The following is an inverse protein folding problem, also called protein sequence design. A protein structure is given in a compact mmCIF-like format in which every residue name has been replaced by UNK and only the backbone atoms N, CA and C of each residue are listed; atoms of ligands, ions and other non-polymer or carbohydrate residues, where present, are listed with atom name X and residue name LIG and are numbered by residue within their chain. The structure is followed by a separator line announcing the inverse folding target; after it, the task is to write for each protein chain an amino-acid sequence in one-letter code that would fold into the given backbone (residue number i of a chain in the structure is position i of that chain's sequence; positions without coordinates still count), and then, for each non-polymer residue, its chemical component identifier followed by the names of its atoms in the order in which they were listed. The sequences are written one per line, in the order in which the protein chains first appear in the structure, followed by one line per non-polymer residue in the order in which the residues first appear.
data_IF_260006979583
#
_entry.id   IF_260006979583
#
_cell.length_a   1.000
_cell.length_b   1.000
_cell.length_c   1.000
_cell.angle_alpha   90.00
_cell.angle_beta   90.00
_cell.angle_gamma   90.00
#
_symmetry.space_group_name_H-M   'P 1'
#
loop_
_entity.id
_entity.type
_entity.pdbx_description
1 polymer ?
#
# COMPACT_ATOMS: atom_id res chain seq x y z
N UNK A 1 14.37 21.48 -26.83
CA UNK A 1 14.24 22.93 -26.67
C UNK A 1 13.86 22.92 -24.60
N UNK A 2 15.10 23.20 -23.94
CA UNK A 2 15.63 23.47 -22.54
C UNK A 2 14.73 25.00 -22.30
N UNK A 3 14.31 24.34 -21.15
CA UNK A 3 13.83 25.37 -20.00
C UNK A 3 14.71 26.99 -20.35
N UNK A 4 13.93 27.75 -20.56
CA UNK A 4 14.61 29.00 -20.62
C UNK A 4 15.02 29.30 -18.80
N UNK A 5 16.59 29.22 -18.66
CA UNK A 5 17.06 29.79 -17.46
C UNK A 5 16.55 31.01 -16.64
N UNK A 6 16.36 30.80 -15.58
CA UNK A 6 15.66 32.14 -14.73
C UNK A 6 16.07 33.44 -14.99
N UNK A 7 17.32 33.70 -15.83
CA UNK A 7 18.43 34.79 -15.29
C UNK A 7 17.71 35.87 -16.68
N UNK A 8 17.07 35.18 -17.82
CA UNK A 8 16.36 35.55 -18.96
C UNK A 8 15.49 36.60 -19.22
N UNK A 9 14.86 36.78 -17.80
CA UNK A 9 14.17 37.45 -17.12
C UNK A 9 14.82 38.83 -16.64
N UNK A 10 15.59 39.47 -17.10
CA UNK A 10 15.73 41.01 -15.87
C UNK A 10 14.94 41.59 -15.92
N UNK A 11 13.73 41.27 -15.12
CA UNK A 11 12.51 42.30 -14.78
C UNK A 11 13.21 43.26 -14.04
N UNK A 12 12.77 44.57 -14.96
CA UNK A 12 13.11 46.14 -14.53
C UNK A 12 12.11 46.01 -13.05
N UNK A 13 11.33 45.55 -12.67
CA UNK A 13 10.91 45.41 -11.17
C UNK A 13 11.02 44.10 -11.05
N UNK A 14 11.86 44.77 -10.08
CA UNK A 14 12.42 43.78 -8.91
C UNK A 14 10.99 43.66 -8.12
N UNK A 15 10.24 42.12 -7.76
CA UNK A 15 9.47 41.72 -6.70
C UNK A 15 10.39 42.31 -5.40
N UNK A 16 10.97 43.00 -5.02
CA UNK A 16 11.23 43.34 -3.91
C UNK A 16 10.19 43.98 -2.90
N UNK A 17 10.44 42.36 -1.94
CA UNK A 17 9.45 42.53 -0.44
C UNK A 17 9.68 43.53 0.49
N UNK A 18 8.72 45.12 0.15
CA UNK A 18 9.01 46.14 0.83
C UNK A 18 8.27 46.08 2.32
N UNK A 19 7.57 44.74 2.48
CA UNK A 19 6.73 44.88 4.10
C UNK A 19 6.94 43.53 3.98
N UNK A 20 7.30 43.37 5.47
CA UNK A 20 7.73 42.30 6.22
C UNK A 20 6.55 41.45 5.83
N UNK A 21 6.67 39.77 5.89
CA UNK A 21 5.68 39.34 5.89
C UNK A 21 4.96 38.91 7.38
N UNK A 22 3.32 38.38 6.79
CA UNK A 22 2.94 38.78 8.02
C UNK A 22 2.81 37.30 8.77
N UNK A 23 3.02 37.61 10.25
CA UNK A 23 3.08 36.10 11.09
C UNK A 23 2.82 35.02 11.03
N UNK A 24 1.44 35.22 10.79
CA UNK A 24 0.33 33.35 10.09
C UNK A 24 0.26 34.63 8.65
N UNK A 25 0.76 33.48 7.70
CA UNK A 25 0.04 33.40 6.32
C UNK A 25 -0.89 32.53 6.15
N UNK A 26 -2.08 32.92 5.84
CA UNK A 26 -3.47 31.74 6.11
C UNK A 26 -3.53 31.32 4.42
N UNK A 27 -4.25 30.42 3.96
CA UNK A 27 -4.86 30.35 2.63
C UNK A 27 -5.67 30.84 2.40
N UNK A 28 -6.22 31.10 1.46
CA UNK A 28 -7.72 31.80 1.30
C UNK A 28 -8.49 30.39 1.00
N UNK A 29 -8.34 29.33 0.59
CA UNK A 29 -8.94 28.48 0.24
C UNK A 29 -9.67 27.70 1.49
N UNK A 30 -10.34 26.45 1.09
CA UNK A 30 -10.82 25.32 2.39
C UNK A 30 -9.73 24.35 2.96
N UNK A 31 -8.61 24.70 2.04
CA UNK A 31 -7.78 23.92 3.28
C UNK A 31 -7.39 24.15 4.39
N UNK A 32 -7.37 23.09 5.42
CA UNK A 32 -6.93 23.75 7.29
C UNK A 32 -5.72 23.29 7.35
N UNK A 33 -4.48 24.02 6.49
CA UNK A 33 -3.66 24.44 6.75
C UNK A 33 -3.03 26.35 6.60
N UNK A 34 -2.42 26.46 7.83
CA UNK A 34 -1.44 27.89 7.50
C UNK A 34 -0.16 27.60 8.38
N UNK A 35 0.13 28.52 7.98
CA UNK A 35 1.92 29.17 7.68
C UNK A 35 2.22 30.12 8.49
N UNK A 36 3.13 29.76 9.67
CA UNK A 36 3.50 30.56 11.05
C UNK A 36 4.90 30.38 10.94
N UNK A 37 5.25 31.58 10.71
CA UNK A 37 6.56 32.56 10.49
C UNK A 37 6.99 32.62 12.06
N UNK A 38 8.34 31.85 12.57
CA UNK A 38 9.24 31.84 13.76
C UNK A 38 9.86 32.86 14.17
N UNK A 39 9.57 33.28 15.38
CA UNK A 39 10.43 35.04 15.90
C UNK A 39 11.66 35.18 15.65
N UNK A 40 12.78 33.83 15.51
CA UNK A 40 14.15 33.81 15.41
C UNK A 40 14.19 32.84 13.90
N UNK A 41 13.52 32.71 13.15
CA UNK A 41 14.04 31.94 11.91
C UNK A 41 13.27 32.67 10.82
N UNK A 42 13.46 33.29 9.40
CA UNK A 42 12.58 34.02 8.71
C UNK A 42 12.10 32.07 7.76
N UNK A 43 11.72 31.38 8.76
CA UNK A 43 11.38 30.00 7.74
C UNK A 43 9.48 29.98 8.57
N UNK A 44 8.91 29.52 7.25
CA UNK A 44 7.13 29.37 7.50
C UNK A 44 7.17 27.61 7.79
N UNK A 45 6.64 27.52 8.98
CA UNK A 45 6.22 26.37 9.44
C UNK A 45 4.45 25.99 9.11
N UNK A 46 4.54 24.87 7.99
CA UNK A 46 2.71 24.77 8.41
C UNK A 46 2.33 24.14 9.57
N UNK A 47 0.99 24.98 9.95
CA UNK A 47 0.24 24.58 11.12
C UNK A 47 -1.21 24.25 10.79
N UNK A 48 -1.76 23.45 11.56
CA UNK A 48 -3.13 23.18 11.48
C UNK A 48 -4.00 24.56 11.43
N UNK A 49 -4.81 24.90 10.59
CA UNK A 49 -5.90 25.68 10.23
C UNK A 49 -7.20 25.11 10.79
N UNK A 50 -7.71 25.31 11.75
CA UNK A 50 -9.21 24.56 12.23
C UNK A 50 -10.45 24.94 11.94
N UNK A 51 -10.49 25.75 10.20
CA UNK A 51 -11.74 26.37 9.74
C UNK A 51 -12.96 26.21 9.86
N UNK A 52 -13.11 24.64 9.96
CA UNK A 52 -14.87 23.58 10.13
C UNK A 52 -14.27 23.05 11.82
N UNK A 53 -13.85 23.96 12.37
CA UNK A 53 -14.20 23.34 13.89
C UNK A 53 -13.79 21.64 14.14
N UNK A 54 -14.17 20.69 14.75
CA UNK A 54 -13.49 19.40 15.24
C UNK A 54 -14.51 18.29 15.11
N UNK A 55 -16.17 18.74 14.77
CA UNK A 55 -17.18 17.74 14.44
C UNK A 55 -16.44 16.15 13.62
N UNK A 56 -16.88 15.56 13.99
CA UNK A 56 -16.69 14.01 13.53
C UNK A 56 -18.31 13.80 12.26
N UNK A 57 -17.15 13.58 11.10
CA UNK A 57 -18.51 12.74 9.88
C UNK A 57 -17.81 11.47 9.65
N UNK A 58 -19.22 10.95 8.58
CA UNK A 58 -18.65 10.06 8.17
C UNK A 58 -17.76 10.43 6.52
N UNK A 59 -18.72 11.16 5.86
CA UNK A 59 -18.33 11.21 4.75
C UNK A 59 -18.52 9.84 3.44
N UNK A 60 -18.97 9.00 3.92
CA UNK A 60 -18.69 7.83 2.94
C UNK A 60 -19.18 7.87 1.34
N UNK A 61 -19.78 9.08 1.12
CA UNK A 61 -19.74 9.36 -0.18
C UNK A 61 -18.46 9.82 -0.76
N UNK A 62 -17.87 10.49 -0.58
CA UNK A 62 -16.68 10.83 -0.48
C UNK A 62 -15.19 9.87 -0.84
N UNK A 63 -15.48 9.09 0.02
CA UNK A 63 -14.48 7.73 0.40
C UNK A 63 -14.96 6.66 -0.61
N UNK A 64 -16.06 6.33 -0.91
CA UNK A 64 -16.52 5.64 -1.76
C UNK A 64 -17.00 6.04 -3.25
N UNK A 65 -17.16 6.99 -3.00
CA UNK A 65 -17.08 7.33 -4.76
C UNK A 65 -15.35 7.86 -5.28
N UNK A 66 -14.47 7.57 -4.20
CA UNK A 66 -12.98 8.20 -4.84
C UNK A 66 -12.36 7.52 -6.64
N UNK A 67 -12.16 8.17 -7.09
CA UNK A 67 -11.57 7.73 -7.89
C UNK A 67 -10.06 6.68 -7.60
N UNK A 68 -9.41 6.78 -6.54
CA UNK A 68 -8.74 5.94 -5.96
C UNK A 68 -8.87 4.82 -5.95
N UNK A 69 -9.97 4.45 -5.58
CA UNK A 69 -10.82 3.20 -4.97
C UNK A 69 -9.86 2.20 -6.42
N UNK A 70 -9.62 2.20 -7.12
CA UNK A 70 -8.97 1.44 -8.18
C UNK A 70 -7.67 0.71 -7.57
N UNK A 71 -6.90 1.84 -7.20
CA UNK A 71 -5.50 2.04 -6.60
C UNK A 71 -5.23 1.30 -5.08
N UNK A 72 -6.51 0.95 -4.54
CA UNK A 72 -6.88 0.73 -3.19
C UNK A 72 -7.34 -0.86 -3.79
N UNK A 73 -8.25 -1.22 -4.26
CA UNK A 73 -8.50 -2.76 -4.70
C UNK A 73 -7.39 -3.18 -5.28
N UNK A 74 -6.52 -3.00 -6.20
CA UNK A 74 -5.30 -3.41 -6.69
C UNK A 74 -4.53 -3.52 -5.71
N UNK A 75 -4.02 -2.33 -4.63
CA UNK A 75 -2.60 -2.71 -3.14
C UNK A 75 -3.59 -3.45 -2.61
N UNK A 76 -4.69 -4.09 -2.13
CA UNK A 76 -4.76 -4.92 -1.30
C UNK A 76 -5.21 -6.37 -1.96
N UNK A 77 -5.57 -6.67 -2.94
CA UNK A 77 -5.69 -7.65 -4.00
C UNK A 77 -3.85 -8.33 -3.90
N UNK A 78 -3.41 -7.45 -4.21
CA UNK A 78 -1.87 -7.84 -4.08
C UNK A 78 -1.05 -7.88 -3.22
N UNK A 79 -1.14 -7.41 -1.85
CA UNK A 79 -0.84 -7.31 -0.39
C UNK A 79 -1.21 -9.03 -0.27
N UNK A 80 -2.44 -9.54 -0.38
CA UNK A 80 -3.18 -10.32 0.20
C UNK A 80 -2.93 -11.47 -0.46
N UNK A 81 -2.65 -11.76 -1.96
CA UNK A 81 -1.93 -12.80 -2.88
C UNK A 81 -0.72 -13.19 -2.36
N UNK A 82 0.63 -11.87 -2.51
CA UNK A 82 1.87 -12.33 -1.97
C UNK A 82 2.11 -12.59 -0.75
N UNK A 83 0.92 -11.97 0.60
CA UNK A 83 1.14 -12.62 1.58
C UNK A 83 0.56 -14.15 1.62
N UNK A 84 -0.42 -13.99 1.02
CA UNK A 84 -1.06 -15.54 1.07
C UNK A 84 -0.13 -16.89 0.33
N UNK A 85 0.73 -16.50 -1.12
CA UNK A 85 1.74 -17.14 -1.60
C UNK A 85 2.92 -17.30 -0.63
N UNK A 86 3.51 -15.98 -0.19
CA UNK A 86 4.43 -16.42 0.56
C UNK A 86 4.30 -17.37 1.97
N UNK A 87 2.88 -17.05 2.72
CA UNK A 87 2.85 -18.26 3.99
C UNK A 87 2.51 -19.30 3.82
N UNK A 88 2.09 -19.89 2.50
CA UNK A 88 2.10 -21.33 2.32
C UNK A 88 3.82 -21.96 1.55
N UNK A 89 4.30 -20.75 0.54
CA UNK A 89 5.36 -21.46 0.52
C UNK A 89 6.62 -21.84 1.13
N UNK A 90 6.19 -20.47 1.90
CA UNK A 90 7.79 -20.63 2.95
C UNK A 90 7.01 -21.54 4.17
N UNK A 91 6.01 -21.68 4.52
CA UNK A 91 5.82 -23.15 5.52
C UNK A 91 5.71 -23.91 5.12
N UNK A 92 5.87 -24.67 3.97
CA UNK A 92 5.55 -25.97 3.16
C UNK A 92 7.73 -26.45 2.82
N UNK A 93 7.98 -24.90 2.44
CA UNK A 93 9.85 -25.14 2.59
C UNK A 93 10.66 -25.27 3.78
N UNK A 94 9.86 -24.69 5.40
CA UNK A 94 10.39 -25.03 6.54
C UNK A 94 9.60 -26.28 6.90
N UNK A 95 8.63 -27.18 6.15
CA UNK A 95 8.31 -28.64 6.58
C UNK A 95 7.12 -28.70 7.77
N UNK A 96 6.91 -27.47 8.15
CA UNK A 96 5.73 -27.50 8.92
C UNK A 96 4.37 -28.09 8.15
N UNK A 97 4.20 -29.25 8.88
CA UNK A 97 3.41 -30.40 9.16
C UNK A 97 1.87 -29.83 8.31
N UNK A 98 1.34 -28.59 9.02
CA UNK A 98 0.13 -28.07 8.27
C UNK A 98 -0.20 -27.67 7.12
N UNK A 99 1.22 -26.80 6.66
CA UNK A 99 0.92 -26.30 5.32
C UNK A 99 1.30 -27.22 4.42
N UNK A 100 2.42 -28.23 4.55
CA UNK A 100 2.47 -29.56 3.36
C UNK A 100 1.58 -30.28 3.33
N UNK A 101 0.46 -30.44 4.50
CA UNK A 101 -0.90 -30.86 4.60
C UNK A 101 -1.87 -29.86 3.23
N UNK A 102 -1.36 -28.88 3.17
CA UNK A 102 -2.79 -28.02 2.58
C UNK A 102 -1.80 -28.17 1.48
N UNK A 103 -0.71 -28.42 0.86
CA UNK A 103 0.36 -28.18 -0.44
C UNK A 103 -0.30 -29.33 -1.04
N UNK A 104 -0.38 -30.62 -0.48
CA UNK A 104 -0.71 -32.33 -0.58
C UNK A 104 -2.15 -32.46 -0.93
N UNK A 105 -2.83 -31.59 -0.29
CA UNK A 105 -4.70 -31.73 -0.54
C UNK A 105 -4.97 -30.72 -1.61
N UNK A 106 -6.04 -31.44 -1.82
CA UNK A 106 -7.07 -30.57 -3.25
C UNK A 106 -7.78 -29.65 -3.13
N UNK A 107 -7.55 -28.92 -2.22
CA UNK A 107 -7.43 -27.49 -1.95
C UNK A 107 -6.41 -26.52 -2.62
N UNK A 108 -5.30 -27.24 -2.68
CA UNK A 108 -4.00 -26.33 -3.39
C UNK A 108 -4.70 -25.99 -4.47
N UNK A 109 -5.16 -27.03 -6.28
CA UNK A 109 -5.15 -26.41 -6.92
C UNK A 109 -6.44 -25.19 -7.01
N UNK A 110 -7.54 -25.54 -6.02
CA UNK A 110 -8.46 -23.73 -5.99
C UNK A 110 -7.82 -23.11 -5.24
N UNK A 111 -6.80 -23.15 -4.47
CA UNK A 111 -6.25 -22.00 -3.47
C UNK A 111 -5.47 -21.09 -4.61
N UNK A 112 -4.76 -21.91 -5.52
CA UNK A 112 -3.34 -21.43 -6.63
C UNK A 112 -4.62 -20.17 -7.45
N UNK A 113 -5.81 -20.78 -8.06
CA UNK A 113 -6.55 -20.06 -9.13
C UNK A 113 -7.36 -19.13 -8.42
N UNK A 114 -7.83 -19.24 -6.80
CA UNK A 114 -8.34 -18.19 -6.43
C UNK A 114 -7.36 -17.00 -6.06
N UNK A 115 -6.44 -17.19 -5.65
CA UNK A 115 -5.05 -16.61 -5.89
C UNK A 115 -4.82 -15.59 -6.85
N UNK A 116 -4.35 -16.42 -7.93
CA UNK A 116 -4.64 -16.14 -9.98
C UNK A 116 -5.21 -14.82 -10.03
N UNK A 117 -7.07 -15.15 -10.22
CA UNK A 117 -8.24 -14.30 -9.83
C UNK A 117 -8.62 -13.35 -9.17
N UNK A 118 -7.98 -13.18 -7.96
CA UNK A 118 -8.02 -11.98 -7.12
C UNK A 118 -6.50 -10.82 -7.35
N UNK A 119 -5.71 -11.36 -7.81
CA UNK A 119 -4.28 -10.24 -8.30
C UNK A 119 -4.86 -10.16 -9.75
N UNK A 120 -5.61 -11.59 -10.33
CA UNK A 120 -6.39 -10.77 -11.55
C UNK A 120 -6.96 -9.49 -12.04
N UNK A 121 -8.11 -9.99 -11.06
CA UNK A 121 -8.93 -8.85 -11.14
C UNK A 121 -8.47 -7.39 -10.33
N UNK A 122 -7.60 -7.33 -9.52
CA UNK A 122 -6.28 -6.23 -9.07
C UNK A 122 -5.78 -5.42 -9.93
N UNK A 123 -5.12 -6.15 -10.92
CA UNK A 123 -4.47 -5.52 -11.79
C UNK A 123 -5.55 -5.21 -12.86
N UNK A 124 -6.63 -5.93 -13.40
CA UNK A 124 -7.64 -4.80 -14.01
C UNK A 124 -7.91 -4.17 -13.80
N UNK A 125 -8.28 -3.81 -12.75
CA UNK A 125 -9.03 -2.72 -12.07
C UNK A 125 -7.93 -1.49 -12.09
N UNK A 126 -6.70 -1.67 -11.98
CA UNK A 126 -5.33 -0.97 -11.99
C UNK A 126 -5.13 0.12 -13.38
N UNK A 127 -5.48 -1.75 -14.29
CA UNK A 127 -5.15 -0.94 -15.83
C UNK A 127 -6.04 0.11 -16.06
N UNK A 128 -7.68 -0.61 -16.42
CA UNK A 128 -8.66 0.52 -16.52
C UNK A 128 -9.08 1.63 -15.46
N UNK A 129 -7.88 2.11 -14.94
CA UNK A 129 -7.94 3.26 -14.52
C UNK A 129 -6.88 3.94 -15.02
N UNK A 130 -6.60 3.66 -16.23
CA UNK A 130 -5.59 4.71 -16.81
C UNK A 130 -6.03 5.70 -17.98
N UNK A 131 -5.80 6.86 -18.20
CA UNK A 131 -6.52 7.21 -19.14
C UNK A 131 -6.45 6.63 -20.41
N UNK A 132 -5.80 5.93 -20.42
CA UNK A 132 -5.16 5.37 -21.60
C UNK A 132 -4.65 3.48 -21.43
N UNK A 133 -5.90 2.64 -21.38
CA UNK A 133 -5.01 1.22 -20.78
C UNK A 133 -4.20 0.83 -21.89
N UNK A 134 -4.58 0.60 -23.07
CA UNK A 134 -3.55 -0.07 -24.21
C UNK A 134 -2.17 0.61 -24.13
N UNK A 135 -1.72 1.29 -23.30
CA UNK A 135 -0.82 2.38 -23.14
C UNK A 135 0.20 1.47 -22.08
N UNK A 136 -0.34 0.63 -21.50
CA UNK A 136 -0.18 0.10 -20.01
C UNK A 136 1.57 -0.09 -20.30
N UNK A 137 1.92 -0.87 -21.12
CA UNK A 137 3.44 -1.17 -21.51
C UNK A 137 4.15 0.45 -21.39
N UNK A 138 3.99 1.24 -21.33
CA UNK A 138 4.87 2.20 -21.71
C UNK A 138 5.04 2.20 -19.49
N UNK A 139 4.33 1.98 -18.97
CA UNK A 139 5.07 1.57 -17.51
C UNK A 139 6.36 1.12 -17.23
N UNK A 140 7.01 0.24 -17.93
CA UNK A 140 8.15 -0.03 -18.02
C UNK A 140 9.65 0.34 -18.39
N UNK A 141 9.26 1.93 -19.16
CA UNK A 141 10.02 2.90 -19.82
C UNK A 141 11.54 2.91 -19.10
N UNK A 142 10.54 3.27 -17.59
CA UNK A 142 12.06 3.81 -16.88
C UNK A 142 12.29 3.09 -15.52
N UNK A 143 12.05 1.56 -15.57
CA UNK A 143 12.77 0.84 -14.66
C UNK A 143 14.29 1.57 -13.65
N UNK A 144 15.05 2.15 -14.25
CA UNK A 144 16.58 2.94 -13.81
C UNK A 144 16.18 3.89 -12.85
N UNK A 145 15.52 4.71 -12.76
CA UNK A 145 14.99 5.97 -12.24
C UNK A 145 13.57 5.86 -11.53
N UNK A 146 12.18 4.94 -12.09
CA UNK A 146 11.11 5.92 -11.35
C UNK A 146 11.02 4.20 -10.60
N UNK A 147 10.54 4.72 -8.87
CA UNK A 147 9.99 3.36 -8.12
C UNK A 147 8.73 3.00 -9.19
N UNK A 148 7.49 3.60 -9.42
CA UNK A 148 6.59 3.28 -10.07
C UNK A 148 6.81 2.36 -11.18
N UNK A 149 7.85 2.54 -12.55
CA UNK A 149 7.86 1.28 -12.92
C UNK A 149 8.59 0.16 -12.60
N UNK A 150 9.27 0.26 -11.34
CA UNK A 150 10.24 -0.85 -10.62
C UNK A 150 8.82 -1.33 -9.99
N UNK A 151 8.10 -1.47 -9.19
CA UNK A 151 6.96 -1.85 -8.83
C UNK A 151 5.86 -2.13 -9.77
N UNK A 152 5.82 -1.87 -10.99
CA UNK A 152 4.78 -2.52 -11.60
C UNK A 152 5.68 -3.62 -12.84
N UNK A 153 7.22 -3.84 -12.81
CA UNK A 153 8.27 -5.06 -12.84
C UNK A 153 7.88 -5.85 -11.96
N UNK A 154 8.19 -5.69 -10.81
CA UNK A 154 7.79 -6.50 -9.40
C UNK A 154 6.69 -7.34 -9.44
N UNK A 155 5.54 -6.48 -9.58
CA UNK A 155 4.29 -7.05 -9.19
C UNK A 155 4.01 -7.53 -10.76
N UNK A 156 4.74 -7.64 -11.81
CA UNK A 156 4.30 -8.14 -13.09
C UNK A 156 5.02 -9.49 -12.96
N UNK A 157 6.14 -9.77 -12.67
CA UNK A 157 7.52 -10.66 -11.76
C UNK A 157 6.25 -11.55 -11.19
N UNK A 158 5.71 -11.05 -10.30
CA UNK A 158 4.96 -11.85 -8.97
C UNK A 158 3.79 -12.48 -10.08
N UNK A 159 3.08 -11.62 -10.79
CA UNK A 159 1.77 -12.62 -11.42
C UNK A 159 2.23 -13.90 -12.50
N UNK A 160 3.41 -12.87 -12.99
CA UNK A 160 4.14 -14.55 -13.76
C UNK A 160 4.69 -15.88 -12.97
N UNK A 161 5.41 -15.59 -12.03
CA UNK A 161 5.35 -16.44 -11.03
C UNK A 161 4.70 -16.88 -10.56
N UNK A 162 3.81 -16.32 -10.34
CA UNK A 162 2.29 -17.32 -9.51
C UNK A 162 1.42 -18.54 -10.68
N UNK A 163 1.28 -17.63 -12.10
CA UNK A 163 0.71 -18.05 -13.04
C UNK A 163 1.57 -19.20 -13.75
N UNK A 164 2.61 -19.33 -13.90
CA UNK A 164 3.77 -20.42 -13.97
C UNK A 164 3.69 -21.47 -13.07
N UNK A 165 3.63 -21.09 -11.88
CA UNK A 165 3.58 -21.62 -10.14
C UNK A 165 2.31 -22.94 -10.63
N UNK A 166 1.39 -22.16 -10.60
CA UNK A 166 -0.17 -22.87 -10.74
C UNK A 166 -0.11 -23.60 -11.85
N UNK A 167 0.15 -22.99 -13.36
CA UNK A 167 0.22 -23.98 -14.53
C UNK A 167 1.20 -25.29 -14.48
N UNK A 168 2.27 -25.34 -14.08
CA UNK A 168 3.14 -26.20 -13.63
C UNK A 168 2.70 -27.38 -12.80
N UNK A 169 1.65 -26.72 -11.59
CA UNK A 169 1.21 -27.81 -10.71
C UNK A 169 0.40 -28.97 -11.18
N UNK A 170 -0.12 -28.73 -12.41
CA UNK A 170 -1.16 -29.67 -13.06
C UNK A 170 -0.42 -30.98 -14.10
N UNK A 171 1.26 -30.83 -13.94
CA UNK A 171 2.23 -31.49 -14.35
C UNK A 171 2.87 -32.37 -13.22
N UNK A 172 2.88 -34.02 -13.48
CA UNK A 172 3.89 -34.29 -12.95
C UNK A 172 4.96 -34.45 -13.29
N UNK A 173 6.35 -35.01 -12.55
CA UNK A 173 7.42 -35.43 -13.09
C UNK A 173 8.46 -34.46 -12.23
N UNK A 174 9.74 -34.59 -12.52
CA UNK A 174 11.07 -33.93 -12.17
C UNK A 174 11.31 -32.79 -12.84
N UNK A 175 11.10 -32.60 -14.58
CA UNK A 175 10.92 -31.51 -15.15
C UNK A 175 9.86 -29.98 -14.84
N UNK A 176 8.89 -30.95 -14.83
CA UNK A 176 7.53 -29.81 -14.13
C UNK A 176 7.87 -28.90 -12.56
N UNK A 177 8.30 -30.27 -11.88
CA UNK A 177 8.34 -29.68 -10.18
C UNK A 177 9.86 -28.63 -10.43
N UNK A 178 10.56 -29.09 -11.26
CA UNK A 178 11.87 -28.32 -11.34
C UNK A 178 11.71 -26.47 -12.19
N UNK A 179 10.51 -26.77 -12.99
CA UNK A 179 10.25 -25.47 -13.45
C UNK A 179 9.17 -24.67 -12.99
N UNK A 180 8.38 -25.86 -12.04
CA UNK A 180 7.26 -25.23 -10.65
C UNK A 180 8.49 -24.29 -9.80
N UNK A 181 9.51 -25.17 -9.24
CA UNK A 181 10.18 -24.28 -8.12
C UNK A 181 10.80 -23.12 -8.61
N UNK A 182 11.27 -23.09 -10.13
CA UNK A 182 12.09 -21.38 -10.63
C UNK A 182 10.65 -20.85 -11.18
N UNK A 183 9.69 -20.80 -11.08
CA UNK A 183 8.42 -19.90 -11.13
C UNK A 183 7.80 -19.49 -9.56
N UNK A 184 7.97 -20.20 -8.55
CA UNK A 184 8.12 -20.16 -7.00
C UNK A 184 8.89 -19.01 -6.55
N UNK A 185 10.55 -19.56 -7.22
CA UNK A 185 11.37 -17.86 -6.78
C UNK A 185 11.07 -17.08 -7.46
N UNK A 186 10.76 -16.73 -9.09
CA UNK A 186 10.78 -15.59 -9.63
C UNK A 186 8.95 -15.12 -8.88
N UNK A 187 8.42 -15.49 -8.45
CA UNK A 187 7.06 -14.79 -7.44
C UNK A 187 7.49 -14.61 -5.78
N UNK A 188 8.35 -15.09 -5.24
CA UNK A 188 8.86 -14.29 -4.09
C UNK A 188 9.59 -13.00 -4.59
N UNK A 189 10.98 -13.23 -5.33
CA UNK A 189 11.30 -12.37 -6.00
C UNK A 189 10.64 -10.76 -6.59
N UNK A 190 9.44 -11.20 -7.22
CA UNK A 190 8.44 -10.55 -7.77
C UNK A 190 7.67 -10.01 -6.22
N UNK A 191 7.02 -10.45 -5.61
CA UNK A 191 6.52 -9.93 -4.09
C UNK A 191 7.48 -9.50 -3.24
N UNK A 192 8.71 -9.64 -3.30
CA UNK A 192 9.32 -8.94 -2.53
C UNK A 192 10.13 -7.41 -3.12
N UNK A 193 10.38 -7.33 -4.21
CA UNK A 193 10.49 -6.24 -5.37
C UNK A 193 9.11 -5.49 -5.23
N UNK A 194 8.21 -6.09 -5.90
CA UNK A 194 7.03 -5.24 -6.33
C UNK A 194 6.61 -4.72 -4.85
N UNK A 195 6.05 -5.33 -3.63
CA UNK A 195 6.02 -4.75 -2.35
C UNK A 195 6.54 -3.83 -1.56
N UNK A 196 8.47 -4.15 -2.34
CA UNK A 196 9.12 -2.61 -1.50
C UNK A 196 8.70 -1.68 -2.23
N UNK A 197 8.66 -1.83 -3.77
CA UNK A 197 8.52 -0.45 -4.19
C UNK A 197 6.87 0.08 -4.48
N UNK A 198 5.75 -1.00 -4.09
CA UNK A 198 4.68 -0.45 -3.34
C UNK A 198 4.65 0.48 -2.66
N UNK A 199 5.20 -0.08 -1.29
CA UNK A 199 5.72 1.16 0.21
C UNK A 199 6.78 2.51 -0.12
N UNK A 200 7.69 2.14 -1.04
CA UNK A 200 8.51 3.39 -1.18
C UNK A 200 7.63 4.46 -2.01
N UNK A 201 6.59 4.04 -3.15
CA UNK A 201 5.65 4.80 -3.36
C UNK A 201 5.46 5.97 -2.74
N UNK A 202 4.55 5.66 -1.35
CA UNK A 202 4.18 6.71 -0.25
C UNK A 202 4.91 7.16 0.10
N UNK A 203 6.46 7.10 0.26
CA UNK A 203 7.54 7.40 1.32
C UNK A 203 8.45 8.74 0.45
N UNK A 204 7.12 9.39 0.15
CA UNK A 204 7.80 10.74 -0.55
C UNK A 204 7.73 12.12 0.36
N UNK A 205 8.63 12.59 1.05
CA UNK A 205 8.80 13.58 1.70
C UNK A 205 8.59 14.96 1.54
N UNK A 206 7.69 14.87 0.26
CA UNK A 206 6.25 15.99 -0.03
C UNK A 206 5.29 15.73 0.39
N UNK A 207 5.30 14.99 0.73
CA UNK A 207 3.52 14.19 1.79
C UNK A 207 3.89 13.34 2.94
N UNK A 208 4.33 14.25 3.82
CA UNK A 208 4.53 13.64 5.16
C UNK A 208 3.80 13.18 6.33
N UNK A 209 2.43 13.26 5.27
CA UNK A 209 1.35 12.27 6.28
C UNK A 209 1.88 10.87 5.94
N UNK A 210 2.58 10.43 4.96
CA UNK A 210 2.79 9.01 4.41
C UNK A 210 3.96 9.06 4.25
N UNK A 211 5.20 9.78 4.33
CA UNK A 211 6.30 9.67 4.87
C UNK A 211 6.68 9.39 6.33
N UNK A 212 6.52 7.92 6.51
CA UNK A 212 6.92 7.46 8.03
C UNK A 212 6.48 5.77 7.50
N UNK A 213 7.21 5.48 8.80
CA UNK A 213 7.89 3.94 8.64
C UNK A 213 6.29 2.62 9.02
N UNK A 214 5.54 3.72 9.73
CA UNK A 214 4.21 3.14 9.49
C UNK A 214 3.27 2.42 8.21
N UNK A 215 3.56 2.74 7.53
CA UNK A 215 3.55 2.88 6.02
C UNK A 215 3.92 1.37 5.62
N UNK A 216 4.84 1.10 5.73
CA UNK A 216 5.69 -0.09 5.86
C UNK A 216 5.20 -1.18 6.75
N UNK A 217 4.81 -0.88 7.97
CA UNK A 217 4.44 -1.78 9.18
C UNK A 217 2.37 -1.84 8.40
N UNK A 218 1.45 -0.43 7.81
CA UNK A 218 0.92 -1.01 7.53
C UNK A 218 0.80 -2.30 6.00
N UNK A 219 1.92 -1.90 5.42
CA UNK A 219 1.38 -2.60 3.94
C UNK A 219 2.16 -3.99 4.37
N UNK A 220 2.93 -3.98 5.48
CA UNK A 220 3.06 -5.58 5.42
C UNK A 220 2.04 -6.43 6.55
N UNK A 221 1.26 -5.82 7.37
CA UNK A 221 0.57 -6.26 8.32
C UNK A 221 -0.69 -6.42 7.38
N UNK A 222 -0.99 -5.85 6.61
CA UNK A 222 -2.38 -6.03 5.79
C UNK A 222 -1.95 -7.01 5.31
N UNK A 223 -0.85 -7.54 4.45
CA UNK A 223 -0.42 -8.77 3.40
C UNK A 223 -0.61 -10.13 4.52
N UNK A 224 0.28 -9.97 5.52
CA UNK A 224 0.18 -10.96 6.76
C UNK A 224 -1.22 -11.40 7.15
N UNK A 225 -1.96 -10.14 7.41
CA UNK A 225 -3.21 -10.28 7.98
C UNK A 225 -3.96 -11.04 6.75
N UNK A 226 -4.29 -9.95 6.20
CA UNK A 226 -5.25 -10.84 4.62
C UNK A 226 -5.18 -11.75 3.62
N UNK A 227 -3.21 -12.08 3.61
CA UNK A 227 -2.90 -13.04 3.05
C UNK A 227 -3.41 -14.66 4.42
N UNK A 228 -2.80 -14.50 5.60
CA UNK A 228 -3.53 -15.81 6.38
C UNK A 228 -4.98 -16.10 6.42
N UNK A 229 -5.60 -14.78 6.47
CA UNK A 229 -7.26 -14.58 6.34
C UNK A 229 -7.30 -15.70 4.91
N UNK A 230 -7.17 -15.12 4.09
CA UNK A 230 -7.17 -15.94 2.55
C UNK A 230 -6.88 -17.09 2.35
N UNK A 231 -6.06 -17.70 3.06
CA UNK A 231 -5.17 -19.06 3.33
C UNK A 231 -6.69 -20.02 4.35
N UNK A 232 -6.92 -19.29 5.22
CA UNK A 232 -7.88 -19.87 5.97
C UNK A 232 -9.03 -19.85 5.81
N UNK A 233 -9.29 -18.86 5.14
CA UNK A 233 -11.07 -18.86 4.53
C UNK A 233 -11.18 -19.85 3.63
N UNK A 234 -10.01 -20.11 2.52
CA UNK A 234 -9.95 -21.20 1.86
C UNK A 234 -9.92 -22.54 2.16
N UNK A 235 -8.88 -22.97 2.92
CA UNK A 235 -9.62 -24.10 3.80
C UNK A 235 -10.41 -24.63 4.36
N UNK A 236 -11.00 -23.74 5.50
CA UNK A 236 -12.33 -24.06 6.11
C UNK A 236 -13.45 -23.94 4.64
N UNK A 237 -13.53 -23.09 3.73
CA UNK A 237 -14.52 -23.62 2.35
C UNK A 237 -14.46 -24.83 1.87
N UNK A 238 -13.13 -25.73 1.87
CA UNK A 238 -12.94 -26.75 1.00
C UNK A 238 -12.45 -28.08 2.49
N UNK A 239 -13.21 -27.56 3.33
CA UNK A 239 -13.18 -28.75 4.74
C UNK A 239 -11.80 -29.33 4.97
N UNK A 240 -10.44 -28.43 4.40
CA UNK A 240 -8.88 -28.68 5.20
C UNK A 240 -8.66 -27.82 6.27
N UNK A 241 -9.46 -26.82 6.69
CA UNK A 241 -8.97 -26.48 7.77
C UNK A 241 -8.60 -27.45 9.13
N UNK A 242 -7.91 -27.49 9.34
CA UNK A 242 -6.94 -28.28 10.49
C UNK A 242 -6.72 -27.24 11.98
N UNK A 243 -7.29 -27.55 13.10
CA UNK A 243 -7.08 -27.10 14.32
C UNK A 243 -5.85 -26.29 14.44
N UNK A 244 -4.69 -26.96 14.29
CA UNK A 244 -3.16 -27.02 13.96
C UNK A 244 -2.82 -25.89 12.36
N UNK A 245 -3.61 -25.94 11.75
CA UNK A 245 -3.65 -24.92 10.87
C UNK A 245 -4.18 -23.33 11.08
N UNK A 246 -5.01 -23.66 11.96
CA UNK A 246 -6.27 -22.65 12.09
C UNK A 246 -5.35 -21.52 13.10
N UNK A 247 -5.18 -22.46 14.09
CA UNK A 247 -4.20 -21.58 15.28
C UNK A 247 -2.64 -20.72 15.01
N UNK A 248 -2.12 -21.76 13.65
CA UNK A 248 -0.83 -20.93 12.96
C UNK A 248 -1.47 -19.60 12.25
N UNK A 249 -2.68 -19.64 11.48
CA UNK A 249 -2.89 -18.84 10.19
C UNK A 249 -3.60 -17.62 11.30
N UNK A 250 -4.26 -18.16 12.36
CA UNK A 250 -4.50 -16.68 13.39
C UNK A 250 -3.88 -16.29 14.24
N UNK A 251 -2.37 -16.79 14.71
CA UNK A 251 -1.73 -16.15 14.91
C UNK A 251 -0.93 -15.24 14.03
N UNK A 252 -0.37 -15.37 12.68
CA UNK A 252 -0.18 -15.15 11.70
C UNK A 252 -1.19 -13.45 11.35
N UNK A 253 -2.39 -13.78 11.46
CA UNK A 253 -3.68 -12.69 11.37
C UNK A 253 -3.11 -11.27 12.32
N UNK A 254 -3.13 -12.14 13.91
CA UNK A 254 -2.74 -11.48 14.88
C UNK A 254 -1.43 -10.45 15.12
N UNK A 255 -0.59 -11.58 14.55
CA UNK A 255 0.29 -10.66 14.56
C UNK A 255 0.99 -9.67 13.15
N UNK A 256 -0.27 -9.87 12.12
CA UNK A 256 -0.46 -8.64 11.14
C UNK A 256 -1.62 -7.52 11.21
N UNK A 257 -2.40 -7.56 12.17
CA UNK A 257 -3.03 -6.57 13.14
C UNK A 257 -2.39 -5.83 13.74
N UNK A 258 -1.97 -6.49 14.83
CA UNK A 258 -0.53 -6.23 15.89
C UNK A 258 0.21 -4.92 14.98
N UNK A 259 1.19 -5.41 14.16
CA UNK A 259 2.03 -4.21 13.30
C UNK A 259 1.49 -3.37 12.67
N UNK A 260 -0.10 -3.35 12.38
CA UNK A 260 -0.95 -2.09 11.63
C UNK A 260 -1.19 -1.71 12.64
N UNK A 261 -1.90 -1.83 14.14
CA UNK A 261 -2.09 -1.35 15.26
C UNK A 261 -0.87 -0.30 15.64
N UNK A 262 0.20 -0.83 16.40
CA UNK A 262 1.37 -0.61 16.51
C UNK A 262 1.76 0.66 15.68
N UNK A 263 2.01 0.50 14.07
CA UNK A 263 2.21 1.32 13.66
C UNK A 263 1.21 2.64 13.53
N UNK A 264 -0.53 2.31 13.40
CA UNK A 264 -1.41 3.67 13.45
C UNK A 264 -1.13 4.53 15.00
N UNK A 265 -0.73 3.80 16.24
CA UNK A 265 -0.63 3.99 17.43
C UNK A 265 0.83 5.63 17.38
N UNK A 266 1.71 5.20 17.04
CA UNK A 266 3.12 5.68 16.41
C UNK A 266 2.52 6.82 15.79
N UNK A 267 2.05 6.88 14.45
CA UNK A 267 1.62 7.38 13.29
C UNK A 267 0.81 8.51 14.54
N UNK A 268 -0.18 8.38 14.79
CA UNK A 268 -0.89 9.08 15.79
C UNK A 268 -0.59 10.25 16.16
N UNK A 269 0.61 9.58 17.05
CA UNK A 269 1.55 10.49 17.96
C UNK A 269 2.24 11.65 17.46
N UNK A 270 3.21 10.86 16.71
CA UNK A 270 4.09 11.50 15.70
C UNK A 270 3.54 12.40 14.68
N UNK A 271 2.79 12.41 13.51
CA UNK A 271 2.14 13.47 13.09
C UNK A 271 0.61 14.06 13.91
N UNK A 272 0.47 14.55 14.81
CA UNK A 272 -0.05 14.91 15.71
C UNK A 272 0.39 16.40 16.59
N UNK A 273 2.29 15.74 16.37
CA UNK A 273 2.69 16.84 16.98
C UNK A 273 4.16 17.21 15.87
N UNK A 274 3.83 17.34 14.48
CA UNK A 274 4.25 17.47 13.75
C UNK A 274 3.86 18.82 13.38
N UNK A 275 4.82 19.71 13.08
CA UNK A 275 4.60 21.19 12.48
C UNK A 275 5.00 20.95 10.69
N UNK A 276 4.15 20.09 10.47
CA UNK A 276 3.92 19.33 8.84
C UNK A 276 2.60 19.60 8.34
N UNK A 277 2.61 19.60 6.83
CA UNK A 277 1.21 19.36 6.44
C UNK A 277 0.37 18.41 6.42
N UNK A 278 0.93 17.26 7.34
CA UNK A 278 0.49 15.90 7.83
C UNK A 278 -0.12 15.92 8.78
N UNK A 279 -0.28 17.13 9.50
CA UNK A 279 -1.21 17.64 10.57
C UNK A 279 -2.39 17.68 10.05
N UNK A 280 -2.19 18.67 9.15
CA UNK A 280 -3.42 18.98 8.79
C UNK A 280 -4.56 17.83 7.92
N UNK A 281 -3.76 16.90 7.28
CA UNK A 281 -4.19 15.53 6.93
C UNK A 281 -4.57 14.90 8.12
N UNK A 282 -3.99 14.39 9.49
CA UNK A 282 -4.75 13.80 10.00
C UNK A 282 -5.74 14.93 10.80
N UNK A 283 -5.33 15.97 10.32
CA UNK A 283 -6.63 16.82 11.41
C UNK A 283 -8.00 16.20 10.64
N UNK A 284 -8.23 16.33 9.24
CA UNK A 284 -9.14 16.31 7.90
C UNK A 284 -9.83 14.77 8.22
N UNK A 285 -8.60 13.67 8.77
CA UNK A 285 -8.63 12.12 9.11
C UNK A 285 -9.84 12.02 10.06
N UNK A 286 -9.51 13.03 10.86
CA UNK A 286 -10.28 12.95 12.07
C UNK A 286 -11.40 13.53 12.47
N UNK A 287 -11.60 14.46 11.53
CA UNK A 287 -13.45 15.31 11.42
C UNK A 287 -14.23 14.93 10.69
N UNK A 288 -13.48 15.31 9.03
CA UNK A 288 -14.31 14.75 7.79
C UNK A 288 -14.25 13.38 7.77
N UNK A 289 -13.52 12.63 7.93
CA UNK A 289 -13.56 11.23 7.62
C UNK A 289 -13.52 10.56 9.48
N UNK A 290 -13.51 11.56 10.40
CA UNK A 290 -13.96 11.15 11.98
C UNK A 290 -14.16 9.64 12.48
N UNK A 291 -15.60 9.34 12.41
CA UNK A 291 -16.22 8.36 12.12
C UNK A 291 -15.94 6.72 11.44
N UNK A 292 -15.52 7.08 10.10
CA UNK A 292 -14.65 5.94 9.73
C UNK A 292 -13.18 5.73 10.34
N UNK A 293 -12.89 6.61 10.63
CA UNK A 293 -11.46 6.61 11.05
C UNK A 293 -11.50 5.91 12.84
N UNK A 294 -12.21 6.22 13.40
CA UNK A 294 -12.90 5.57 14.58
C UNK A 294 -13.12 4.02 14.67
N UNK A 295 -14.03 4.05 13.43
CA UNK A 295 -14.77 2.80 13.55
C UNK A 295 -13.65 1.94 12.90
N UNK A 296 -12.76 1.85 11.88
CA UNK A 296 -11.50 1.45 11.44
C UNK A 296 -10.63 0.51 12.80
N UNK A 297 -9.77 1.78 13.24
CA UNK A 297 -9.24 2.05 14.31
C UNK A 297 -10.05 1.19 15.85
N UNK A 298 -10.95 0.83 16.15
CA UNK A 298 -12.33 0.23 16.96
C UNK A 298 -12.28 -1.25 16.59
N UNK A 299 -12.07 -1.75 15.18
CA UNK A 299 -12.32 -2.85 15.27
C UNK A 299 -11.42 -3.78 14.77
N UNK A 300 -9.81 -2.79 14.56
CA UNK A 300 -8.35 -3.58 14.79
C UNK A 300 -7.99 -3.83 16.36
#
# INVERSE_FOLDING_TARGET
PGFPRSDITHPNIRFQQTRTTQREMVRVDSTAVKYHRHDNQDNFRPVVDAKHGFKREWSLGRLLGSHENAHIVFTLAAQTVMGAFAILLLGEWLGVASFNRLHSGTVYLPLLLIMLTLLALGLFKLNMHLGKPHRFYRGFYNLRLSPVSREIAGVSAFFAGLAGYAFFALFDGGFAAAVQTLFALLALLGAGLGGYYMYRLYRIPARPFWDHWQTAAAFAGTALALGSLLLALTALWFGSLSEDLGSKLAALTAAGLMLEGVGLLVHARTVGRQQSEGAASFYEQRTTFGKSYWLRNGLL
#
